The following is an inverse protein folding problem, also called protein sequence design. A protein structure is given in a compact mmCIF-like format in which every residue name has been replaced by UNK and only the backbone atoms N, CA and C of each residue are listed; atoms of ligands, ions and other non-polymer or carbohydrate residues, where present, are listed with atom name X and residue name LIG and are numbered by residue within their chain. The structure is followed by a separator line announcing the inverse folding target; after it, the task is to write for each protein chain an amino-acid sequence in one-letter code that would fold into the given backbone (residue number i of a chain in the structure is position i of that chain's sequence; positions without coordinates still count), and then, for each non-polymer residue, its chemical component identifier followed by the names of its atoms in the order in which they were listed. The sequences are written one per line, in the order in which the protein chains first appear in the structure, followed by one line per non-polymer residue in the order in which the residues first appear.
data_IF_791135534547
#
_entry.id   IF_791135534547
#
_cell.length_a   1.000
_cell.length_b   1.000
_cell.length_c   1.000
_cell.angle_alpha   90.00
_cell.angle_beta   90.00
_cell.angle_gamma   90.00
#
_symmetry.space_group_name_H-M   'P 1'
#
loop_
_entity.id
_entity.type
_entity.pdbx_description
1 polymer ?
#
# COMPACT_ATOMS: atom_id res chain seq x y z
N UNK A 1 7.20 -5.61 -13.68
CA UNK A 1 6.32 -4.87 -12.74
C UNK A 1 5.93 -5.96 -11.88
N UNK A 2 6.59 -5.66 -10.70
CA UNK A 2 5.79 -6.51 -9.29
C UNK A 2 4.59 -6.25 -9.49
N UNK A 3 4.13 -7.19 -8.68
CA UNK A 3 2.52 -6.72 -8.02
C UNK A 3 1.86 -5.70 -7.43
N UNK A 4 2.92 -5.37 -6.51
CA UNK A 4 2.50 -4.18 -5.63
C UNK A 4 2.92 -2.98 -6.57
N UNK A 5 3.58 -2.99 -7.03
CA UNK A 5 4.14 -1.72 -8.62
C UNK A 5 2.63 -1.57 -9.47
N UNK A 6 2.63 -2.51 -9.76
CA UNK A 6 1.03 -2.51 -11.05
C UNK A 6 -0.28 -2.59 -10.66
N UNK A 7 -0.30 -2.89 -8.86
CA UNK A 7 -1.45 -2.46 -8.10
C UNK A 7 -1.30 -0.87 -7.98
N UNK A 8 -0.20 -0.40 -7.23
CA UNK A 8 -0.27 1.02 -7.05
C UNK A 8 -0.53 1.98 -7.96
N UNK A 9 -0.25 1.61 -9.71
CA UNK A 9 -0.59 2.23 -10.33
C UNK A 9 -2.02 2.03 -11.17
N UNK A 10 -2.36 0.82 -11.39
CA UNK A 10 -3.76 0.18 -11.41
C UNK A 10 -4.62 1.24 -10.44
N UNK A 11 -4.50 1.37 -9.58
CA UNK A 11 -5.67 1.80 -8.13
C UNK A 11 -5.64 3.39 -8.53
N UNK A 12 -4.41 3.97 -8.69
CA UNK A 12 -4.52 5.32 -8.81
C UNK A 12 -5.21 5.64 -10.71
N UNK A 13 -5.53 4.88 -11.41
CA UNK A 13 -6.04 5.50 -12.19
C UNK A 13 -7.80 5.25 -12.32
N UNK A 14 -7.50 3.78 -11.46
CA UNK A 14 -9.11 3.55 -11.21
C UNK A 14 -9.75 4.78 -10.31
N UNK A 15 -9.03 5.39 -9.54
CA UNK A 15 -9.27 6.70 -8.45
C UNK A 15 -9.24 7.36 -9.79
N UNK A 16 -8.85 7.90 -11.13
CA UNK A 16 -8.74 9.11 -11.80
C UNK A 16 -8.02 10.03 -11.17
N UNK A 17 -6.86 9.27 -10.29
CA UNK A 17 -5.82 10.04 -9.93
C UNK A 17 -4.39 10.76 -11.12
N UNK A 18 -4.08 11.93 -11.51
CA UNK A 18 -2.56 11.76 -11.73
C UNK A 18 -1.62 11.40 -10.28
N UNK A 19 -0.52 11.23 -11.08
CA UNK A 19 0.53 10.80 -10.19
C UNK A 19 1.05 12.38 -9.16
N UNK A 20 1.09 13.52 -9.53
CA UNK A 20 0.74 14.79 -9.39
C UNK A 20 -0.10 14.88 -7.71
N UNK A 21 -1.77 14.26 -8.47
CA UNK A 21 -2.70 14.53 -7.47
C UNK A 21 -2.49 13.35 -6.16
N UNK A 22 -1.73 12.65 -6.82
CA UNK A 22 -1.51 11.45 -5.41
C UNK A 22 -0.33 11.86 -4.54
N UNK A 23 0.81 12.12 -5.39
CA UNK A 23 1.49 12.92 -4.56
C UNK A 23 1.65 14.05 -3.45
N UNK A 24 0.12 14.54 -3.87
CA UNK A 24 -0.68 15.60 -3.06
C UNK A 24 -0.97 14.89 -1.56
N UNK A 25 -1.64 14.02 -2.32
CA UNK A 25 -2.64 13.33 -1.15
C UNK A 25 -1.14 12.43 -0.46
N UNK A 26 -0.23 11.82 -0.54
CA UNK A 26 0.66 11.20 0.19
C UNK A 26 1.74 12.10 1.07
N UNK A 27 1.50 13.17 0.99
CA UNK A 27 2.34 14.22 0.99
C UNK A 27 3.66 13.73 0.55
N UNK A 28 4.08 13.24 -0.33
CA UNK A 28 5.33 12.93 -1.08
C UNK A 28 5.52 14.09 -2.33
N UNK A 29 7.57 13.85 -3.11
CA UNK A 29 7.21 14.52 -3.91
C UNK A 29 6.65 13.07 -5.41
N UNK A 30 6.12 14.70 -6.24
CA UNK A 30 5.88 14.14 -7.33
C UNK A 30 7.66 12.70 -8.18
N UNK A 31 8.13 12.56 -7.97
CA UNK A 31 9.16 12.12 -8.46
C UNK A 31 9.26 10.19 -7.76
N UNK A 32 8.49 10.60 -5.94
CA UNK A 32 8.60 9.78 -5.31
C UNK A 32 7.59 8.54 -5.68
N UNK A 33 6.53 8.87 -6.28
CA UNK A 33 5.37 8.44 -6.98
C UNK A 33 5.87 7.94 -7.96
N UNK A 34 6.51 8.49 -9.04
CA UNK A 34 6.81 7.90 -10.23
C UNK A 34 7.34 6.73 -9.88
N UNK A 35 9.02 6.48 -9.27
CA UNK A 35 9.92 6.06 -8.98
C UNK A 35 8.84 4.48 -8.23
N UNK A 36 8.02 4.58 -7.50
CA UNK A 36 7.33 3.28 -6.99
C UNK A 36 6.43 3.15 -8.33
N UNK A 37 5.39 3.59 -9.41
CA UNK A 37 5.23 2.94 -10.36
C UNK A 37 5.58 2.75 -11.73
N UNK A 38 7.04 2.85 -11.40
CA UNK A 38 8.16 2.40 -12.15
C UNK A 38 8.79 1.30 -11.82
N UNK A 39 8.75 1.10 -10.69
CA UNK A 39 9.55 -0.44 -9.84
C UNK A 39 11.20 0.43 -9.38
N UNK A 40 11.45 1.57 -9.97
CA UNK A 40 12.79 2.00 -9.48
C UNK A 40 13.23 2.27 -8.24
N UNK A 41 11.97 2.18 -7.32
CA UNK A 41 12.13 2.38 -5.87
C UNK A 41 11.15 1.54 -5.53
N UNK A 42 11.09 0.93 -4.03
CA UNK A 42 10.34 -0.11 -3.59
C UNK A 42 9.45 1.18 -2.17
N UNK A 43 8.18 1.01 -1.93
CA UNK A 43 8.07 1.73 -1.02
C UNK A 43 8.18 1.08 0.65
N UNK A 44 8.93 1.97 1.48
CA UNK A 44 8.51 1.53 2.52
C UNK A 44 7.47 1.29 3.73
N UNK A 45 7.36 0.51 4.40
CA UNK A 45 6.02 0.50 5.42
C UNK A 45 5.34 1.78 5.54
N UNK A 46 5.89 3.25 6.18
CA UNK A 46 4.95 4.15 6.30
C UNK A 46 4.20 4.61 4.94
N UNK A 47 4.92 4.79 4.09
CA UNK A 47 4.57 5.02 2.66
C UNK A 47 3.27 4.09 2.04
N UNK A 48 3.45 2.82 2.32
CA UNK A 48 2.28 1.57 1.96
C UNK A 48 1.15 2.15 2.93
N UNK A 49 1.74 2.45 4.67
CA UNK A 49 0.51 2.80 5.20
C UNK A 49 -0.34 3.87 4.67
N UNK A 50 1.23 4.94 4.12
CA UNK A 50 -0.33 6.48 3.31
C UNK A 50 -1.07 5.69 2.23
N UNK A 51 -0.71 4.98 1.32
CA UNK A 51 -1.32 4.51 0.27
C UNK A 51 -2.56 4.00 0.75
N UNK A 52 -2.33 3.17 1.58
CA UNK A 52 -3.53 2.01 2.08
C UNK A 52 -4.89 2.99 2.59
N UNK A 53 -4.67 4.51 3.15
CA UNK A 53 -5.38 5.20 3.73
C UNK A 53 -5.85 6.30 2.11
N UNK A 54 -5.23 6.76 1.74
CA UNK A 54 -5.74 6.97 0.34
C UNK A 54 -6.50 5.93 -0.80
N UNK A 55 -6.00 5.26 -0.57
CA UNK A 55 -6.46 3.99 -1.84
C UNK A 55 -8.19 3.35 -0.90
N UNK A 56 -8.22 3.65 0.44
CA UNK A 56 -9.08 2.56 1.22
C UNK A 56 -8.83 1.31 1.09
N UNK A 57 -7.54 0.60 1.04
CA UNK A 57 -7.70 -0.35 1.20
C UNK A 57 -6.40 -1.09 2.08
N UNK A 58 -6.83 -2.24 2.63
CA UNK A 58 -6.08 -2.80 3.58
C UNK A 58 -4.76 -2.84 2.94
N UNK A 59 -3.53 -2.48 4.08
CA UNK A 59 -2.01 -3.13 3.90
C UNK A 59 -2.08 -4.56 3.36
N UNK A 60 -2.35 -5.46 3.94
CA UNK A 60 -2.07 -7.04 3.57
C UNK A 60 -2.57 -6.95 1.89
N UNK A 61 -3.81 -6.39 1.85
CA UNK A 61 -3.43 -6.08 0.00
C UNK A 61 -2.31 -5.49 -0.71
N UNK A 62 -1.70 -4.54 -0.04
CA UNK A 62 -0.88 -3.90 -0.86
C UNK A 62 0.53 -4.50 -0.98
N UNK A 63 0.61 -5.43 -0.16
CA UNK A 63 2.01 -7.00 0.28
C UNK A 63 1.50 -7.93 -0.45
N UNK A 64 0.73 -8.05 -1.04
CA UNK A 64 0.39 -9.54 -1.35
C UNK A 64 0.12 -10.81 0.21
N UNK A 65 -0.50 -10.74 1.01
CA UNK A 65 -0.23 -11.42 2.19
C UNK A 65 -1.57 -11.64 2.01
N UNK A 66 -1.78 -13.32 2.09
CA UNK A 66 -3.28 -13.79 2.48
C UNK A 66 -3.15 -14.14 3.70
N UNK A 67 -4.38 -14.05 4.38
CA UNK A 67 -4.49 -14.51 5.08
C UNK A 67 -4.43 -15.90 5.47
N UNK A 68 -4.82 -16.88 4.41
CA UNK A 68 -4.28 -18.37 4.53
C UNK A 68 -2.50 -18.56 4.14
N UNK A 69 -1.65 -17.46 3.90
CA UNK A 69 -0.47 -17.92 4.14
C UNK A 69 -0.17 -17.61 5.26
N UNK A 70 -1.00 -16.58 6.29
CA UNK A 70 -1.09 -16.29 7.92
C UNK A 70 -0.98 -17.82 8.76
N UNK A 71 -1.05 -18.92 8.68
CA UNK A 71 -0.92 -20.48 9.31
C UNK A 71 0.06 -20.27 10.69
N UNK A 72 -0.33 -19.67 11.42
CA UNK A 72 -0.21 -20.49 12.99
C UNK A 72 0.29 -19.19 13.41
N UNK A 73 0.47 -17.87 13.42
CA UNK A 73 0.41 -16.90 13.99
C UNK A 73 -0.57 -16.86 15.44
N UNK A 74 -0.13 -17.22 16.57
CA UNK A 74 -0.84 -16.87 17.91
C UNK A 74 -2.30 -16.04 18.06
N UNK A 75 -3.33 -16.77 18.26
CA UNK A 75 -4.79 -16.28 19.15
C UNK A 75 -4.34 -16.05 20.39
N UNK A 76 -3.15 -15.21 20.95
CA UNK A 76 -2.61 -15.22 21.78
C UNK A 76 -2.30 -13.57 21.90
N UNK A 77 -3.13 -12.70 22.57
CA UNK A 77 -2.72 -12.07 23.59
C UNK A 77 -3.99 -10.63 22.91
N UNK A 78 -4.72 -10.27 24.38
CA UNK A 78 -5.51 -9.29 24.81
C UNK A 78 -6.32 -9.08 24.81
N UNK A 79 -7.87 -9.85 25.06
CA UNK A 79 -8.80 -9.24 25.64
C UNK A 79 -9.78 -10.26 26.40
N UNK A 80 -8.77 -10.97 26.96
CA UNK A 80 -9.47 -11.76 28.73
C UNK A 80 -9.06 -10.55 29.92
N UNK A 81 -9.68 -9.68 29.95
CA UNK A 81 -10.05 -8.90 31.00
C UNK A 81 -11.34 -8.11 30.81
N UNK A 82 -12.41 -8.00 30.89
CA UNK A 82 -13.52 -7.54 30.95
C UNK A 82 -14.95 -8.47 32.13
#
# INVERSE_FOLDING_TARGET
MSKLTDYLRKRRKELGMTQFQLSQLLNLSDGAVAKYETEARIPGLEVLLKYSRVYHVSIYKLVDLRIEDIKGGEANDVNKNS
#
